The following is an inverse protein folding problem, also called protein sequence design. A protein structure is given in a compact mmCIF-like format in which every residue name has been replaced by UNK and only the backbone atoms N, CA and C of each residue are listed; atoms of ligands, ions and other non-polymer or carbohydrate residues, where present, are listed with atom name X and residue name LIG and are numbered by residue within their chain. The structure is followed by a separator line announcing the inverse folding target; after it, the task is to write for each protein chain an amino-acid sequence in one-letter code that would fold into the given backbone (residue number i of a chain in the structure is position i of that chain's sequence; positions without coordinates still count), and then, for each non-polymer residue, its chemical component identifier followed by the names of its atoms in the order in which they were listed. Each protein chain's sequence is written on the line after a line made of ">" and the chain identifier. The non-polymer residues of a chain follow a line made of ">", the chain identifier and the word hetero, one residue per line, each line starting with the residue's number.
data_IF_825604774238
#
_entry.id   IF_825604774238
#
_cell.length_a   1.000
_cell.length_b   1.000
_cell.length_c   1.000
_cell.angle_alpha   90.00
_cell.angle_beta   90.00
_cell.angle_gamma   90.00
#
_symmetry.space_group_name_H-M   'P 1'
#
loop_
_entity.id
_entity.type
_entity.pdbx_description
1 polymer ?
#
# COMPACT_ATOMS: atom_id res chain seq x y z
N UNK A 1 -12.01 -2.32 20.30
CA UNK A 1 -13.59 -2.35 20.67
C UNK A 1 -14.23 -3.40 20.18
N UNK A 2 -13.85 -4.56 20.28
CA UNK A 2 -14.49 -6.01 19.86
C UNK A 2 -15.38 -6.18 19.91
N UNK A 3 -16.28 -5.72 18.63
CA UNK A 3 -17.99 -6.28 18.78
C UNK A 3 -18.06 -7.95 18.51
N UNK A 4 -18.72 -8.53 19.73
CA UNK A 4 -18.63 -9.79 19.58
C UNK A 4 -19.75 -10.29 18.80
N UNK A 5 -19.30 -10.88 17.84
CA UNK A 5 -20.39 -11.70 16.87
C UNK A 5 -21.17 -13.01 17.37
N UNK A 6 -22.27 -12.10 18.04
CA UNK A 6 -23.03 -12.92 18.69
C UNK A 6 -24.36 -14.07 17.36
N UNK A 7 -23.86 -15.07 17.65
CA UNK A 7 -24.74 -15.95 16.30
C UNK A 7 -26.24 -15.91 17.04
N UNK A 8 -27.44 -15.66 16.50
CA UNK A 8 -28.41 -16.16 17.07
C UNK A 8 -28.91 -17.25 18.11
N UNK A 9 -29.14 -16.67 18.82
CA UNK A 9 -29.39 -17.71 20.02
C UNK A 9 -30.80 -18.46 19.19
N UNK A 10 -30.60 -19.59 18.83
CA UNK A 10 -32.09 -20.14 18.20
C UNK A 10 -32.87 -20.33 19.22
N UNK A 11 -33.80 -20.01 19.17
CA UNK A 11 -34.97 -20.23 20.17
C UNK A 11 -35.43 -21.78 20.36
N UNK A 12 -36.06 -22.30 21.54
CA UNK A 12 -36.19 -23.15 21.91
C UNK A 12 -37.04 -24.45 20.70
N UNK A 13 -38.24 -23.78 20.16
CA UNK A 13 -38.87 -24.11 19.12
C UNK A 13 -38.07 -24.70 17.78
N UNK A 14 -36.90 -23.79 17.51
CA UNK A 14 -36.56 -24.20 16.48
C UNK A 14 -35.79 -25.83 16.99
N UNK A 15 -34.74 -25.83 17.49
CA UNK A 15 -34.01 -26.77 18.48
C UNK A 15 -34.85 -28.15 17.99
N UNK A 16 -36.06 -27.84 18.96
CA UNK A 16 -37.24 -29.21 18.71
C UNK A 16 -37.60 -29.63 17.61
N UNK A 17 -38.27 -28.76 16.58
CA UNK A 17 -38.33 -29.08 15.17
C UNK A 17 -36.89 -29.87 14.33
N UNK A 18 -35.64 -29.00 14.48
CA UNK A 18 -34.31 -29.48 13.96
C UNK A 18 -34.32 -30.79 14.47
N UNK A 19 -34.00 -31.39 15.86
CA UNK A 19 -33.97 -32.67 16.44
C UNK A 19 -35.44 -33.69 15.81
N UNK A 20 -36.28 -33.37 15.47
CA UNK A 20 -37.17 -33.85 15.23
C UNK A 20 -37.01 -34.36 13.20
N UNK A 21 -36.49 -33.59 12.87
CA UNK A 21 -36.09 -33.52 11.65
C UNK A 21 -35.25 -34.40 11.18
N UNK A 22 -33.86 -34.58 12.18
CA UNK A 22 -32.62 -35.49 12.49
C UNK A 22 -33.56 -36.72 12.91
N UNK A 23 -34.14 -36.70 13.43
CA UNK A 23 -34.99 -38.19 13.73
C UNK A 23 -35.22 -39.09 12.09
N UNK A 24 -36.01 -38.19 11.66
CA UNK A 24 -37.51 -38.58 10.58
C UNK A 24 -35.47 -38.85 9.09
N UNK A 25 -34.83 -38.13 9.13
CA UNK A 25 -33.45 -38.19 8.14
C UNK A 25 -32.82 -39.54 8.20
N UNK A 26 -33.00 -40.12 9.56
CA UNK A 26 -31.74 -41.00 10.10
C UNK A 26 -32.69 -41.99 9.98
N UNK A 27 -34.06 -42.25 10.50
CA UNK A 27 -34.69 -42.87 9.94
C UNK A 27 -35.11 -43.59 8.41
N UNK A 28 -35.56 -42.32 7.72
CA UNK A 28 -35.34 -42.65 6.38
C UNK A 28 -33.76 -43.18 5.63
N UNK A 29 -32.50 -42.75 5.99
CA UNK A 29 -31.23 -43.35 5.87
C UNK A 29 -31.60 -44.75 5.91
N UNK A 30 -31.90 -44.99 7.18
CA UNK A 30 -31.78 -46.79 7.40
C UNK A 30 -32.95 -47.35 6.97
N UNK A 31 -34.08 -46.93 6.71
CA UNK A 31 -34.90 -47.64 5.73
C UNK A 31 -34.57 -47.65 3.98
N UNK A 32 -33.80 -46.05 3.97
CA UNK A 32 -33.24 -46.78 2.42
C UNK A 32 -31.97 -47.69 1.77
N UNK A 33 -31.40 -47.98 3.33
CA UNK A 33 -30.06 -49.09 3.29
C UNK A 33 -30.89 -50.38 3.14
N UNK A 34 -32.03 -50.58 4.09
CA UNK A 34 -32.99 -51.83 4.20
C UNK A 34 -33.82 -52.19 2.72
N UNK A 35 -33.81 -51.42 1.74
CA UNK A 35 -34.57 -51.24 0.49
C UNK A 35 -36.16 -51.30 0.68
N UNK A 36 -36.42 -50.70 2.30
CA UNK A 36 -37.90 -50.54 2.75
C UNK A 36 -38.74 -49.38 1.59
N UNK A 37 -39.94 -49.55 1.57
CA UNK A 37 -40.75 -48.40 0.92
C UNK A 37 -40.58 -47.14 2.09
N UNK A 38 -39.76 -45.62 1.57
CA UNK A 38 -40.13 -44.42 2.34
C UNK A 38 -41.48 -44.05 2.56
N UNK A 39 -41.44 -43.94 3.92
CA UNK A 39 -42.91 -43.05 3.78
C UNK A 39 -42.85 -41.61 3.16
N UNK A 40 -44.16 -41.01 2.80
CA UNK A 40 -43.99 -39.18 2.36
C UNK A 40 -43.42 -38.33 3.12
N UNK A 41 -43.56 -38.35 4.16
CA UNK A 41 -43.40 -37.65 5.49
C UNK A 41 -41.26 -38.17 5.60
N UNK A 42 -40.68 -38.93 5.44
CA UNK A 42 -39.32 -39.27 5.40
C UNK A 42 -39.17 -39.01 4.30
N UNK A 43 -39.40 -38.84 2.76
CA UNK A 43 -39.24 -38.58 1.53
C UNK A 43 -39.29 -36.97 1.56
N UNK A 44 -40.06 -35.79 1.94
CA UNK A 44 -39.81 -35.09 2.16
C UNK A 44 -39.08 -34.47 2.75
N UNK A 45 -38.67 -35.10 4.14
CA UNK A 45 -37.39 -34.68 5.28
C UNK A 45 -36.02 -34.88 4.86
N UNK A 46 -35.77 -35.65 3.76
CA UNK A 46 -34.78 -36.39 3.37
C UNK A 46 -34.18 -35.65 2.03
N UNK A 47 -35.42 -34.79 1.30
CA UNK A 47 -35.11 -33.95 0.09
C UNK A 47 -34.80 -32.81 1.13
N UNK A 48 -35.41 -32.23 1.87
CA UNK A 48 -35.15 -30.97 2.84
C UNK A 48 -33.73 -30.65 3.10
N UNK A 49 -33.48 -32.44 3.68
CA UNK A 49 -31.88 -32.07 4.08
C UNK A 49 -30.84 -32.37 3.17
N UNK A 50 -31.37 -32.70 2.06
CA UNK A 50 -29.97 -32.83 0.85
C UNK A 50 -30.19 -31.28 0.14
N UNK A 51 -31.23 -30.44 0.44
CA UNK A 51 -31.07 -28.97 -0.07
C UNK A 51 -30.61 -28.02 0.82
N UNK A 52 -30.54 -28.36 1.66
CA UNK A 52 -29.88 -27.96 3.18
C UNK A 52 -28.31 -28.33 2.75
N UNK A 53 -27.57 -29.74 2.63
CA UNK A 53 -26.85 -30.06 2.47
C UNK A 53 -26.16 -29.08 0.88
N UNK A 54 -26.93 -29.01 0.45
CA UNK A 54 -26.47 -28.39 -1.31
C UNK A 54 -26.25 -27.42 -1.01
N UNK A 55 -27.23 -26.43 -0.02
CA UNK A 55 -26.71 -25.03 0.19
C UNK A 55 -25.79 -24.75 0.65
N UNK A 56 -25.16 -25.63 2.22
CA UNK A 56 -24.05 -25.60 2.65
C UNK A 56 -22.94 -25.86 1.76
N UNK A 57 -22.70 -26.86 0.85
CA UNK A 57 -22.10 -26.97 -0.05
C UNK A 57 -21.53 -25.73 -1.04
N UNK A 58 -22.67 -25.38 -1.11
CA UNK A 58 -22.27 -24.25 -2.01
C UNK A 58 -21.87 -23.22 -1.67
N UNK A 59 -22.25 -22.87 -0.02
CA UNK A 59 -21.66 -21.48 0.11
C UNK A 59 -19.94 -22.15 0.41
N UNK A 60 -19.36 -23.02 1.00
CA UNK A 60 -18.63 -23.72 1.11
C UNK A 60 -17.47 -23.05 -0.63
N UNK A 61 -18.41 -23.38 -1.60
CA UNK A 61 -17.68 -22.99 -2.86
C UNK A 61 -17.78 -21.55 -3.16
N UNK A 62 -19.00 -20.97 -2.36
CA UNK A 62 -18.80 -19.79 -2.97
C UNK A 62 -18.30 -19.04 -1.55
N UNK A 63 -17.67 -19.54 -0.55
CA UNK A 63 -16.41 -18.88 0.14
C UNK A 63 -14.66 -18.76 -0.74
N UNK A 64 -14.57 -20.06 -1.22
CA UNK A 64 -13.06 -20.35 -1.86
C UNK A 64 -13.37 -20.95 -2.81
N UNK A 65 -12.79 -20.64 -3.73
CA UNK A 65 -12.77 -21.18 -5.17
C UNK A 65 -10.98 -21.41 -5.74
N UNK A 66 -10.85 -22.50 -6.08
CA UNK A 66 -9.45 -22.77 -6.78
C UNK A 66 -9.11 -21.74 -7.65
N UNK A 67 -7.64 -21.54 -7.38
CA UNK A 67 -6.98 -20.18 -8.44
C UNK A 67 -7.94 -20.67 -9.90
N UNK A 68 -7.19 -22.03 -10.32
CA UNK A 68 -7.95 -22.49 -11.86
C UNK A 68 -9.09 -22.06 -12.47
N UNK A 69 -9.99 -22.23 -11.78
CA UNK A 69 -11.57 -21.32 -12.48
C UNK A 69 -11.61 -20.27 -11.79
N UNK A 70 -11.01 -19.30 -11.41
CA UNK A 70 -11.01 -17.52 -10.97
C UNK A 70 -10.39 -17.12 -12.13
N UNK A 71 -9.28 -18.15 -13.20
CA UNK A 71 -8.54 -17.48 -13.98
C UNK A 71 -9.24 -17.44 -15.45
N UNK A 72 -9.95 -19.01 -15.39
CA UNK A 72 -10.61 -19.57 -16.45
C UNK A 72 -11.79 -18.08 -16.82
N UNK A 73 -12.85 -18.20 -15.16
CA UNK A 73 -13.64 -17.43 -15.49
C UNK A 73 -13.10 -16.21 -15.92
N UNK A 74 -11.87 -15.35 -14.97
CA UNK A 74 -11.66 -13.91 -15.19
C UNK A 74 -11.00 -13.78 -16.72
N UNK A 75 -10.58 -14.51 -17.10
CA UNK A 75 -9.81 -14.68 -18.84
C UNK A 75 -8.69 -14.19 -18.18
N UNK A 76 -7.65 -14.36 -17.05
CA UNK A 76 -6.57 -14.16 -16.80
C UNK A 76 -5.77 -15.04 -16.43
N UNK A 77 -4.30 -14.78 -16.52
CA UNK A 77 -3.25 -15.84 -16.25
C UNK A 77 -3.23 -15.83 -14.92
N UNK A 78 -2.51 -17.04 -14.06
CA UNK A 78 -1.93 -17.47 -12.77
C UNK A 78 -0.81 -16.44 -12.51
N UNK A 79 0.26 -16.05 -13.65
CA UNK A 79 0.98 -15.49 -12.89
C UNK A 79 0.32 -13.76 -13.14
N UNK A 80 0.04 -13.35 -13.98
CA UNK A 80 -0.60 -11.71 -14.02
C UNK A 80 -1.61 -11.08 -12.52
N UNK A 81 -2.31 -12.66 -12.23
CA UNK A 81 -2.91 -12.28 -10.83
C UNK A 81 -1.67 -12.74 -9.36
N UNK A 82 -0.47 -13.29 -9.91
CA UNK A 82 0.08 -13.09 -8.64
C UNK A 82 0.88 -11.53 -8.83
N UNK A 83 1.56 -11.34 -9.40
CA UNK A 83 1.87 -10.17 -9.87
C UNK A 83 0.83 -8.72 -9.19
N UNK A 84 -0.21 -8.92 -9.76
CA UNK A 84 -1.92 -7.68 -8.96
C UNK A 84 -1.39 -8.37 -7.91
N UNK A 85 -1.19 -9.53 -7.07
CA UNK A 85 -1.43 -9.98 -5.75
C UNK A 85 -0.17 -9.21 -4.71
N UNK A 86 0.93 -9.27 -5.32
CA UNK A 86 2.39 -8.87 -5.02
C UNK A 86 2.38 -7.23 -5.13
N UNK A 87 1.62 -6.57 -6.16
CA UNK A 87 1.57 -5.19 -6.80
C UNK A 87 0.78 -4.19 -5.95
N UNK A 88 -0.52 -4.59 -5.45
CA UNK A 88 -1.54 -4.08 -5.02
C UNK A 88 -2.27 -4.61 -3.70
N UNK A 89 -1.84 -5.66 -3.40
CA UNK A 89 -1.85 -6.39 -2.28
C UNK A 89 -3.13 -7.15 -2.00
N UNK A 90 -3.57 -7.67 -3.41
CA UNK A 90 -5.18 -8.51 -3.71
C UNK A 90 -5.03 -9.52 -2.79
N UNK A 91 -5.85 -10.01 -2.06
CA UNK A 91 -6.20 -11.59 -1.52
C UNK A 91 -5.89 -12.40 -2.42
N UNK A 92 -5.40 -12.29 -3.40
CA UNK A 92 -5.72 -13.81 -4.65
C UNK A 92 -4.28 -14.44 -4.97
N UNK A 93 -3.18 -13.70 -4.43
CA UNK A 93 -1.90 -14.40 -4.44
C UNK A 93 -2.09 -16.28 -4.34
N UNK A 94 -2.84 -16.38 -3.12
CA UNK A 94 -2.61 -18.00 -2.88
C UNK A 94 -3.23 -19.18 -4.11
N UNK A 95 -2.91 -20.24 -3.89
CA UNK A 95 -3.73 -21.59 -4.37
C UNK A 95 -5.76 -21.39 -4.32
N UNK A 96 -5.61 -20.71 -3.68
CA UNK A 96 -6.88 -21.35 -3.66
C UNK A 96 -7.61 -19.39 -2.97
N UNK A 97 -8.85 -18.56 -3.43
CA UNK A 97 -8.96 -17.58 -3.75
C UNK A 97 -9.70 -16.97 -2.89
N UNK A 98 -9.75 -16.37 -1.57
CA UNK A 98 -10.60 -16.71 -0.76
C UNK A 98 -12.18 -15.58 -0.81
N UNK A 99 -12.99 -15.57 -1.71
CA UNK A 99 -14.07 -14.30 -2.02
C UNK A 99 -14.34 -12.95 -1.10
N UNK A 100 -14.49 -13.76 0.33
CA UNK A 100 -15.16 -12.81 0.83
C UNK A 100 -13.82 -11.76 1.62
N UNK A 101 -12.81 -12.22 1.46
CA UNK A 101 -11.62 -11.47 1.82
C UNK A 101 -11.38 -10.73 0.27
N UNK A 102 -11.52 -11.24 -0.93
CA UNK A 102 -11.46 -10.23 -2.05
C UNK A 102 -12.47 -9.22 -1.51
N UNK A 103 -13.97 -9.46 -1.38
CA UNK A 103 -14.99 -8.39 -1.62
C UNK A 103 -14.73 -7.30 -0.36
N UNK A 104 -14.52 -8.03 0.73
CA UNK A 104 -13.82 -7.04 1.66
C UNK A 104 -12.37 -5.66 1.02
N UNK A 105 -11.60 -6.51 0.35
CA UNK A 105 -10.33 -6.06 0.07
C UNK A 105 -11.22 -4.83 -0.87
N UNK A 106 -11.67 -5.40 -1.91
CA UNK A 106 -12.35 -4.81 -2.93
C UNK A 106 -13.69 -3.00 -2.73
N UNK A 107 -14.10 -3.39 -1.42
CA UNK A 107 -14.69 -2.29 -0.95
C UNK A 107 -13.82 -1.42 0.33
N UNK A 108 -12.91 -1.87 1.00
CA UNK A 108 -12.26 -1.10 1.61
C UNK A 108 -10.99 -0.23 0.34
N UNK A 109 -10.67 -0.91 -0.58
CA UNK A 109 -10.01 -0.25 -1.93
C UNK A 109 -10.86 0.62 -2.50
N UNK A 110 -12.18 0.71 -2.60
CA UNK A 110 -13.41 1.85 -3.12
C UNK A 110 -13.03 2.97 -2.04
N UNK A 111 -13.52 2.61 -1.03
CA UNK A 111 -13.53 3.54 0.50
C UNK A 111 -12.84 4.27 0.57
N UNK A 112 -11.50 3.56 0.01
CA UNK A 112 -9.81 4.50 0.50
C UNK A 112 -9.71 5.40 -0.54
N UNK A 113 -10.27 5.14 -1.70
CA UNK A 113 -10.07 5.73 -2.95
C UNK A 113 -10.96 6.81 -3.76
N UNK A 114 -12.41 6.84 -3.37
CA UNK A 114 -13.35 7.19 -3.53
C UNK A 114 -13.51 8.63 -3.56
N UNK A 115 -12.24 9.98 -3.40
CA UNK A 115 -12.01 11.22 -3.65
C UNK A 115 -11.17 10.93 -5.03
N UNK A 116 -10.40 10.11 -5.21
CA UNK A 116 -9.87 9.90 -6.34
C UNK A 116 -10.63 9.26 -7.78
N UNK A 117 -11.33 8.44 -7.47
CA UNK A 117 -12.67 7.87 -8.11
C UNK A 117 -13.55 8.75 -8.41
N UNK A 118 -13.70 9.47 -7.68
CA UNK A 118 -15.39 10.82 -7.87
C UNK A 118 -14.29 11.96 -8.76
N UNK A 119 -12.93 12.49 -8.58
CA UNK A 119 -12.48 13.53 -9.48
C UNK A 119 -12.71 12.62 -11.10
N UNK A 120 -12.10 11.44 -10.66
CA UNK A 120 -12.18 10.51 -12.14
C UNK A 120 -12.83 10.34 -13.31
N UNK A 121 -14.79 10.53 -12.24
CA UNK A 121 -15.60 10.15 -13.03
C UNK A 121 -16.25 11.48 -12.77
N UNK A 122 -16.37 12.16 -12.41
CA UNK A 122 -16.29 13.78 -13.01
C UNK A 122 -16.05 14.44 -13.93
N UNK A 123 -14.54 13.88 -14.30
CA UNK A 123 -13.95 14.06 -15.39
C UNK A 123 -14.63 13.72 -16.84
N UNK A 124 -15.17 12.91 -16.91
CA UNK A 124 -16.20 11.68 -17.49
C UNK A 124 -17.30 12.60 -17.89
N UNK A 125 -18.25 13.01 -17.24
CA UNK A 125 -19.02 14.15 -17.48
C UNK A 125 -18.54 15.80 -17.24
N UNK A 126 -17.58 15.48 -17.98
CA UNK A 126 -17.63 16.93 -18.55
C UNK A 126 -17.23 17.30 -20.26
N UNK A 127 -17.78 17.68 -20.61
CA UNK A 127 -17.60 18.01 -22.13
C UNK A 127 -15.85 18.16 -22.54
N UNK A 128 -15.72 16.88 -24.05
CA UNK A 128 -14.41 16.88 -24.18
C UNK A 128 -13.10 17.47 -24.03
N UNK A 129 -13.45 19.18 -24.39
CA UNK A 129 -12.71 19.89 -23.98
C UNK A 129 -12.47 20.49 -22.96
N UNK A 130 -12.77 20.34 -21.82
CA UNK A 130 -12.67 20.42 -19.80
C UNK A 130 -12.02 19.56 -19.39
N UNK A 131 -12.02 17.79 -19.63
CA UNK A 131 -12.04 17.01 -19.01
C UNK A 131 -10.33 17.06 -19.54
N UNK A 132 -10.22 17.03 -20.63
CA UNK A 132 -8.62 17.01 -20.91
C UNK A 132 -7.31 17.86 -20.28
N UNK A 133 -7.97 19.03 -19.79
CA UNK A 133 -7.61 20.30 -19.01
C UNK A 133 -7.18 19.85 -17.85
N UNK A 134 -8.32 19.53 -16.93
CA UNK A 134 -8.28 19.23 -15.71
C UNK A 134 -7.32 17.69 -15.50
N UNK A 135 -7.52 16.91 -16.56
CA UNK A 135 -6.93 15.51 -16.32
C UNK A 135 -5.47 15.64 -16.51
N UNK A 136 -4.75 16.46 -17.37
CA UNK A 136 -3.89 17.27 -17.42
C UNK A 136 -3.25 17.93 -16.14
N UNK A 137 -4.20 18.47 -15.56
CA UNK A 137 -3.54 19.56 -14.19
C UNK A 137 -3.70 18.59 -13.26
N UNK A 138 -4.40 17.59 -12.81
CA UNK A 138 -4.20 16.58 -11.74
C UNK A 138 -3.15 15.42 -12.06
N UNK A 139 -2.64 15.41 -13.59
CA UNK A 139 -1.63 14.33 -13.83
C UNK A 139 -0.06 15.43 -13.44
N UNK A 140 -0.32 16.74 -13.71
CA UNK A 140 1.04 17.54 -13.75
C UNK A 140 1.28 17.77 -12.09
N UNK A 141 0.07 17.48 -11.02
CA UNK A 141 0.49 17.92 -10.08
C UNK A 141 0.25 16.51 -8.89
N UNK A 142 0.63 15.39 -9.97
CA UNK A 142 1.06 14.34 -9.48
C UNK A 142 2.74 13.97 -10.05
N UNK A 143 2.87 14.47 -11.27
CA UNK A 143 4.29 14.43 -11.28
C UNK A 143 5.05 15.36 -10.58
N UNK A 144 4.40 16.43 -10.15
CA UNK A 144 5.00 17.47 -9.47
C UNK A 144 5.64 16.47 -7.88
N UNK A 145 4.62 16.48 -7.75
CA UNK A 145 4.28 15.31 -6.22
C UNK A 145 5.58 13.86 -6.03
N UNK A 146 5.49 13.31 -7.23
CA UNK A 146 6.50 12.50 -7.68
C UNK A 146 8.26 12.21 -7.58
N UNK A 147 8.17 13.76 -8.13
CA UNK A 147 9.55 14.61 -8.33
C UNK A 147 9.53 15.26 -6.76
N UNK A 148 9.15 15.53 -6.14
CA UNK A 148 9.57 16.19 -4.53
C UNK A 148 9.77 14.93 -4.07
N UNK A 149 9.35 13.82 -4.16
CA UNK A 149 9.37 12.30 -3.53
C UNK A 149 10.83 11.89 -3.77
N UNK A 150 11.00 11.67 -5.59
CA UNK A 150 12.82 11.14 -5.75
C UNK A 150 13.43 12.17 -5.19
N UNK A 151 13.46 13.65 -5.25
CA UNK A 151 14.40 14.12 -4.78
C UNK A 151 14.90 14.13 -3.28
N UNK A 152 13.57 14.01 -2.18
CA UNK A 152 13.92 13.94 -1.14
C UNK A 152 14.66 12.36 -0.61
N UNK A 153 14.17 11.40 -1.69
CA UNK A 153 14.94 9.40 -1.84
C UNK A 153 16.26 9.81 -1.99
N UNK A 154 16.53 10.71 -2.93
CA UNK A 154 18.00 10.85 -3.73
C UNK A 154 18.79 11.43 -2.68
N UNK A 155 17.88 12.36 -2.09
CA UNK A 155 19.05 13.12 -0.61
C UNK A 155 18.77 12.07 0.54
N UNK A 156 18.01 11.50 0.94
CA UNK A 156 17.94 10.27 1.80
C UNK A 156 19.22 9.01 1.29
N UNK A 157 19.38 8.69 -0.31
CA UNK A 157 20.44 8.16 -0.55
C UNK A 157 21.66 8.51 -0.81
N UNK A 158 22.26 9.75 -0.66
CA UNK A 158 22.99 10.18 -1.03
C UNK A 158 23.73 10.42 0.42
N UNK A 159 22.76 10.85 1.48
CA UNK A 159 23.09 10.54 2.69
C UNK A 159 23.52 9.14 3.23
N UNK A 160 22.86 8.47 2.98
CA UNK A 160 22.87 6.99 3.20
C UNK A 160 24.09 6.35 2.58
N UNK A 161 23.91 6.95 1.56
CA UNK A 161 25.79 6.66 0.70
C UNK A 161 27.15 7.38 1.28
N UNK A 162 27.02 8.32 2.32
CA UNK A 162 28.44 9.02 3.19
C UNK A 162 28.71 10.00 2.23
N UNK A 163 27.86 10.01 1.26
CA UNK A 163 28.40 11.15 -0.32
C UNK A 163 27.78 12.78 0.75
N UNK A 164 27.24 12.77 1.30
CA UNK A 164 26.91 14.53 1.98
C UNK A 164 27.51 14.53 3.39
N UNK A 165 28.80 15.63 3.21
CA UNK A 165 28.98 15.75 4.90
C UNK A 165 28.08 16.94 5.29
N UNK A 166 28.07 16.29 7.10
CA UNK A 166 26.55 17.05 7.94
C UNK A 166 27.41 18.41 7.53
N UNK A 167 26.29 19.45 7.80
CA UNK A 167 26.88 21.15 7.22
C UNK A 167 27.64 21.09 8.80
N UNK A 168 27.48 20.80 10.12
CA UNK A 168 28.10 21.14 11.49
C UNK A 168 29.31 20.69 11.15
N UNK A 169 29.41 19.62 10.60
CA UNK A 169 31.20 19.07 10.54
C UNK A 169 31.69 19.70 9.79
N UNK A 170 31.21 20.00 8.55
CA UNK A 170 32.47 20.89 7.41
C UNK A 170 32.09 22.82 8.31
N UNK A 171 31.26 22.93 9.17
CA UNK A 171 30.98 24.50 9.86
C UNK A 171 32.76 24.68 10.97
N UNK A 172 32.84 22.98 11.51
CA UNK A 172 33.47 22.90 12.56
C UNK A 172 34.76 23.06 11.96
N UNK A 173 35.09 22.38 10.75
CA UNK A 173 36.28 21.84 9.79
C UNK A 173 36.88 23.45 9.58
N UNK A 174 36.08 24.23 8.78
CA UNK A 174 36.39 25.64 8.46
C UNK A 174 36.43 26.43 9.60
N UNK A 175 35.83 26.37 10.88
CA UNK A 175 36.82 27.38 12.10
C UNK A 175 37.71 26.99 12.89
N UNK A 176 38.34 25.49 12.29
CA UNK A 176 39.38 25.23 12.71
C UNK A 176 40.27 25.30 12.01
N UNK A 177 39.94 25.36 10.76
CA UNK A 177 41.22 25.77 9.28
C UNK A 177 41.08 27.18 9.58
N UNK A 178 39.73 28.46 9.81
CA UNK A 178 40.54 29.45 10.20
C UNK A 178 41.19 30.02 11.23
N UNK A 179 41.00 29.24 12.44
CA UNK A 179 42.08 29.53 13.41
C UNK A 179 43.79 29.09 13.13
N UNK A 180 43.99 28.71 12.34
CA UNK A 180 45.25 27.56 11.96
C UNK A 180 46.12 28.83 11.20
N UNK A 181 45.10 29.61 10.09
CA UNK A 181 45.09 30.63 8.69
C UNK A 181 45.74 31.53 9.79
N UNK A 182 44.74 32.36 11.11
CA UNK A 182 44.97 33.15 11.48
C UNK A 182 46.07 32.85 12.75
N UNK A 183 46.59 32.01 12.88
CA UNK A 183 47.67 32.04 13.76
C UNK A 183 48.69 32.02 12.89
N UNK A 184 49.07 31.31 11.63
CA UNK A 184 49.82 32.16 10.74
C UNK A 184 50.04 33.16 10.29
N UNK A 185 49.42 33.76 10.19
CA UNK A 185 49.17 35.32 9.86
C UNK A 185 50.02 36.46 10.78
N UNK A 186 49.55 36.01 12.15
CA UNK A 186 50.38 36.40 13.50
C UNK A 186 51.44 36.33 12.99
N UNK A 187 51.90 35.06 12.92
CA UNK A 187 53.42 34.29 13.05
C UNK A 187 54.25 35.25 11.75
N UNK A 188 53.60 35.33 10.32
CA UNK A 188 53.94 36.05 9.47
C UNK A 188 53.94 37.12 9.35
N UNK A 189 52.95 38.17 10.29
CA UNK A 189 53.46 39.50 10.98
C UNK A 189 54.37 39.92 11.88
N UNK A 190 54.46 38.97 12.73
CA UNK A 190 55.56 39.35 13.50
C UNK A 190 57.35 39.03 12.84
N UNK A 191 57.24 38.27 11.39
CA UNK A 191 58.82 37.92 11.14
C UNK A 191 59.00 38.87 9.98
N UNK A 192 58.12 39.15 9.32
CA UNK A 192 58.12 39.97 8.33
C UNK A 192 57.61 41.17 7.86
N UNK A 193 57.11 41.66 9.00
CA UNK A 193 56.58 43.10 9.46
C UNK A 193 55.04 43.36 8.56
N UNK A 194 54.38 44.38 8.18
CA UNK A 194 52.82 44.90 8.31
C UNK A 194 52.29 44.00 6.52
N UNK A 195 53.24 44.46 5.61
CA UNK A 195 52.93 44.36 4.28
C UNK A 195 53.11 42.38 3.84
N UNK A 196 53.52 41.53 4.89
CA UNK A 196 53.32 40.50 4.18
C UNK A 196 52.03 39.86 4.98
N UNK A 197 51.68 40.18 6.37
CA UNK A 197 50.02 40.62 6.93
C UNK A 197 49.01 41.09 6.03
N UNK A 198 49.31 41.73 5.20
CA UNK A 198 48.24 42.51 4.75
C UNK A 198 48.08 41.31 3.20
N UNK A 199 49.09 40.77 2.40
CA UNK A 199 48.93 40.15 1.73
C UNK A 199 47.85 38.72 1.56
N UNK A 200 48.49 38.02 2.89
CA UNK A 200 47.36 36.80 3.86
C UNK A 200 46.27 37.29 3.79
N UNK A 201 45.78 38.35 4.64
CA UNK A 201 44.40 39.12 4.29
C UNK A 201 44.04 38.92 3.24
N UNK A 202 44.25 39.46 2.21
CA UNK A 202 43.28 39.30 0.87
C UNK A 202 43.51 38.64 0.38
N UNK A 203 44.24 37.38 0.46
CA UNK A 203 44.21 36.16 0.24
C UNK A 203 43.09 34.99 0.86
N UNK A 204 42.82 35.69 2.30
CA UNK A 204 41.71 35.02 2.50
C UNK A 204 40.11 35.57 1.93
N UNK A 205 40.31 37.01 1.94
CA UNK A 205 39.69 37.73 1.48
C UNK A 205 38.59 37.14 -0.19
N UNK A 206 39.91 36.94 -0.71
CA UNK A 206 39.29 36.09 -2.26
C UNK A 206 39.19 34.88 -2.28
N UNK A 207 39.40 33.91 -0.98
CA UNK A 207 38.77 32.35 -0.85
C UNK A 207 37.43 32.87 -0.79
N UNK A 208 37.07 33.46 0.73
CA UNK A 208 35.60 33.85 0.66
C UNK A 208 34.99 34.14 -0.28
N UNK A 209 35.34 34.74 -1.29
CA UNK A 209 34.52 35.27 -2.20
C UNK A 209 34.37 33.75 -3.27
N UNK A 210 35.38 32.84 -3.57
CA UNK A 210 35.53 31.66 -4.12
C UNK A 210 34.40 30.71 -4.03
N UNK A 211 34.57 30.73 -2.24
CA UNK A 211 33.28 29.79 -1.43
C UNK A 211 32.17 30.04 -1.78
N UNK A 212 31.72 31.84 -1.46
CA UNK A 212 30.59 32.10 -1.70
C UNK A 212 30.25 31.88 -2.84
N UNK A 213 30.63 32.12 -4.25
CA UNK A 213 30.35 31.96 -5.46
C UNK A 213 29.86 30.29 -6.09
N UNK A 214 30.98 29.51 -5.10
CA UNK A 214 29.89 28.10 -5.49
C UNK A 214 29.35 27.67 -4.41
N UNK A 215 28.77 28.02 -3.75
CA UNK A 215 27.57 27.97 -2.47
C UNK A 215 26.31 28.44 -3.26
N UNK A 216 26.67 29.62 -3.99
CA UNK A 216 25.53 30.35 -4.76
C UNK A 216 25.36 29.04 -5.90
N UNK A 217 26.19 29.02 -6.51
CA UNK A 217 25.63 27.76 -8.17
C UNK A 217 25.52 26.75 -7.67
N UNK A 218 25.80 26.04 -6.24
CA UNK A 218 25.18 25.12 -5.68
C UNK A 218 24.05 25.12 -5.20
N UNK A 219 23.16 26.55 -4.78
CA UNK A 219 22.03 26.46 -4.51
C UNK A 219 20.93 26.20 -6.20
N UNK A 220 19.95 24.82 -5.62
CA UNK A 220 18.88 24.61 -6.92
C UNK A 220 18.46 25.85 -6.87
N UNK A 221 18.33 26.50 -8.28
CA UNK A 221 17.48 27.51 -8.77
C UNK A 221 16.01 27.01 -8.81
N UNK A 222 15.12 27.79 -7.60
CA UNK A 222 14.05 27.49 -7.83
C UNK A 222 12.66 28.11 -9.06
#
# INVERSE_FOLDING_TARGET
>A
MLVADGAPQQTTAEQLRQKQLETLVQAALQKKKAGEKLLQREIAALEKFEQQQDERRGLRFVRAIPKKFWCEWSGRQHRTLNAQADLYGLPVGGPVIDLVALAKWLHDWLAQHKQALSELVAVDDLPAGEAKTLQGKLLAEKVEQLKHRNLLLETQLAEKQQKLWPRDQVHELLVRAAQILRGAGDRLYKRHGQEAGDILAQALDDFEQILQQLADDTSPRE
#
